data_IF_175356578875
#
_entry.id   IF_175356578875
#
_cell.length_a   1.000
_cell.length_b   1.000
_cell.length_c   1.000
_cell.angle_alpha   90.00
_cell.angle_beta   90.00
_cell.angle_gamma   90.00
#
_symmetry.space_group_name_H-M   'P 1'
#
loop_
_entity.id
_entity.type
_entity.pdbx_description
1 polymer ?
#
# COMPACT_ATOMS: atom_id res chain seq x y z
N UNK A 1 -54.78 17.47 20.96
CA UNK A 1 -54.27 16.30 20.31
C UNK A 1 -53.61 16.69 20.07
N UNK A 2 -51.87 15.92 20.57
CA UNK A 2 -50.62 16.30 20.95
C UNK A 2 -49.72 15.20 19.83
N UNK A 3 -49.27 15.95 19.12
CA UNK A 3 -48.03 14.56 17.76
C UNK A 3 -46.95 15.11 18.45
N UNK A 4 -46.32 13.69 19.17
CA UNK A 4 -45.08 13.76 19.78
C UNK A 4 -44.34 13.17 18.42
N UNK A 5 -43.31 14.38 17.51
CA UNK A 5 -42.22 13.63 17.39
C UNK A 5 -41.25 12.98 17.62
N UNK A 6 -41.09 11.79 17.03
CA UNK A 6 -40.12 10.80 17.32
C UNK A 6 -38.75 10.83 16.75
N UNK A 7 -38.40 11.11 17.68
CA UNK A 7 -36.64 11.54 17.07
C UNK A 7 -36.05 10.66 16.61
N UNK A 8 -35.72 9.78 15.50
CA UNK A 8 -35.16 8.50 15.13
C UNK A 8 -33.51 8.69 15.60
N UNK A 9 -32.78 8.93 16.55
CA UNK A 9 -31.14 8.62 16.29
C UNK A 9 -30.69 7.73 15.98
N UNK A 10 -30.77 8.13 14.47
CA UNK A 10 -29.55 7.09 13.42
C UNK A 10 -28.35 7.12 14.07
N UNK A 11 -28.49 5.40 14.78
CA UNK A 11 -27.22 5.47 15.42
C UNK A 11 -25.74 5.12 14.05
N UNK A 12 -25.36 6.22 13.79
CA UNK A 12 -24.24 6.14 12.86
C UNK A 12 -23.15 5.21 13.55
N UNK A 13 -23.58 4.28 12.87
CA UNK A 13 -22.47 3.21 13.23
C UNK A 13 -20.94 3.79 12.83
N UNK A 14 -20.21 3.79 13.71
CA UNK A 14 -18.64 4.09 13.20
C UNK A 14 -17.57 2.89 12.90
N UNK A 15 -17.52 3.64 11.53
CA UNK A 15 -16.96 2.57 10.49
C UNK A 15 -15.41 2.96 11.22
N UNK A 16 -15.01 1.60 11.88
CA UNK A 16 -13.85 1.57 12.49
C UNK A 16 -12.89 1.22 11.59
N UNK A 17 -11.37 1.81 11.11
CA UNK A 17 -10.37 1.65 10.25
C UNK A 17 -10.79 -0.54 10.46
N UNK A 18 -10.69 -1.23 9.10
CA UNK A 18 -10.89 -2.30 9.25
C UNK A 18 -9.25 -3.11 9.34
N UNK A 19 -8.55 -2.30 9.20
CA UNK A 19 -6.64 -2.71 8.94
C UNK A 19 -5.80 -1.46 9.22
N UNK A 20 -5.17 -2.10 10.36
CA UNK A 20 -4.21 -0.77 11.23
C UNK A 20 -2.63 -1.55 11.38
N UNK A 21 -1.88 -0.76 11.26
CA UNK A 21 -0.26 -0.78 11.54
C UNK A 21 -0.60 -1.82 12.70
N UNK A 22 0.90 -2.69 12.24
CA UNK A 22 1.04 -4.35 13.52
C UNK A 22 2.04 -3.66 14.63
N UNK A 23 1.91 -2.49 15.06
CA UNK A 23 3.03 -2.04 15.92
C UNK A 23 3.07 -2.87 17.45
N UNK A 24 2.31 -3.94 17.38
CA UNK A 24 2.93 -4.67 18.37
C UNK A 24 3.50 -5.76 18.13
N UNK A 25 3.61 -6.22 16.96
CA UNK A 25 4.37 -7.11 16.34
C UNK A 25 6.11 -6.73 17.07
N UNK A 26 6.76 -7.41 17.35
CA UNK A 26 8.04 -7.93 18.06
C UNK A 26 8.79 -7.82 17.03
N UNK A 27 8.63 -8.67 15.69
CA UNK A 27 9.23 -8.86 14.40
C UNK A 27 9.85 -7.80 13.52
N UNK A 28 9.02 -6.54 14.18
CA UNK A 28 8.60 -5.56 13.18
C UNK A 28 9.83 -4.53 13.78
N UNK A 29 10.29 -4.18 14.98
CA UNK A 29 11.30 -2.91 15.14
C UNK A 29 12.22 -3.44 16.20
N UNK A 30 13.36 -3.35 16.73
CA UNK A 30 13.91 -3.94 17.43
C UNK A 30 14.54 -2.30 18.24
N UNK A 31 14.51 -2.94 19.38
CA UNK A 31 15.21 -1.67 20.78
C UNK A 31 16.99 -1.50 20.88
N UNK A 32 17.18 -0.83 20.37
CA UNK A 32 18.73 -0.20 20.33
C UNK A 32 18.99 0.78 20.97
N UNK A 33 20.59 0.58 21.71
CA UNK A 33 20.90 2.42 22.30
C UNK A 33 21.70 2.64 21.41
N UNK A 34 21.35 4.49 21.28
CA UNK A 34 21.82 5.49 20.59
C UNK A 34 22.89 6.59 21.59
N UNK A 35 23.21 7.17 20.99
CA UNK A 35 23.94 8.92 22.14
C UNK A 35 23.51 9.71 21.52
N UNK A 36 23.07 10.92 21.89
CA UNK A 36 22.85 12.01 21.67
C UNK A 36 23.73 12.92 21.68
N UNK A 37 24.02 14.30 21.09
CA UNK A 37 24.28 15.33 20.91
C UNK A 37 25.63 15.79 22.40
N UNK A 38 24.75 15.22 23.44
CA UNK A 38 25.16 15.29 25.12
C UNK A 38 25.94 13.86 25.17
N UNK A 39 26.40 13.22 24.78
CA UNK A 39 26.84 11.81 24.76
C UNK A 39 25.79 10.88 25.73
N UNK A 40 24.97 11.49 25.88
CA UNK A 40 23.85 10.51 26.63
C UNK A 40 23.22 9.19 25.86
N UNK A 41 23.16 8.05 26.78
CA UNK A 41 22.63 7.22 25.83
C UNK A 41 20.70 7.12 26.32
N UNK A 42 20.43 6.80 24.69
CA UNK A 42 19.04 6.57 24.85
C UNK A 42 18.81 5.36 24.15
N UNK A 43 17.38 5.01 24.78
CA UNK A 43 16.42 3.54 23.90
C UNK A 43 15.80 4.33 23.07
N UNK A 44 16.29 3.86 21.92
CA UNK A 44 14.96 3.84 20.84
C UNK A 44 14.19 2.76 20.08
N UNK A 45 13.60 2.90 19.88
CA UNK A 45 13.03 1.30 18.55
C UNK A 45 13.73 1.74 16.75
N UNK A 46 13.86 0.87 15.94
CA UNK A 46 14.32 0.74 15.12
C UNK A 46 13.57 -0.17 13.90
N UNK A 47 13.25 -0.09 12.71
CA UNK A 47 12.48 -0.83 11.79
C UNK A 47 13.31 -1.72 11.50
N UNK A 48 12.57 -2.81 11.81
CA UNK A 48 14.02 -4.21 11.19
C UNK A 48 13.05 -4.46 9.94
N UNK A 49 13.86 -4.44 8.64
CA UNK A 49 14.29 -4.92 7.13
C UNK A 49 14.19 -6.22 6.67
N UNK A 50 13.74 -6.69 6.38
CA UNK A 50 14.25 -8.10 6.00
C UNK A 50 14.31 -8.33 4.15
N UNK A 51 14.85 -9.47 3.53
CA UNK A 51 14.62 -9.73 2.04
C UNK A 51 13.72 -10.40 2.31
N UNK A 52 12.45 -9.94 1.08
CA UNK A 52 11.29 -10.89 0.51
C UNK A 52 11.56 -11.26 -0.81
N UNK A 53 11.88 -12.55 -1.20
CA UNK A 53 11.61 -12.84 -2.29
C UNK A 53 10.36 -13.28 -2.87
N UNK A 54 9.91 -13.03 -3.92
CA UNK A 54 8.68 -13.53 -4.80
C UNK A 54 8.96 -14.31 -5.78
N UNK A 55 8.12 -15.20 -5.57
CA UNK A 55 8.05 -16.46 -6.77
C UNK A 55 6.60 -16.51 -7.97
N UNK A 56 6.33 -16.34 -9.04
CA UNK A 56 5.31 -16.56 -9.66
C UNK A 56 5.53 -17.69 -10.44
N UNK A 57 4.52 -18.85 -9.78
CA UNK A 57 4.75 -20.02 -10.70
C UNK A 57 6.29 -20.95 -9.97
N UNK A 58 7.06 -21.17 -10.81
CA UNK A 58 8.11 -21.99 -10.50
C UNK A 58 9.39 -20.25 -10.92
N UNK A 59 9.07 -19.33 -11.14
CA UNK A 59 10.30 -18.22 -11.60
C UNK A 59 9.97 -17.18 -10.33
N UNK A 60 11.16 -17.12 -10.15
CA UNK A 60 12.15 -15.91 -9.03
C UNK A 60 11.76 -14.47 -10.17
N UNK A 61 10.72 -13.88 -9.43
CA UNK A 61 10.54 -12.53 -10.04
C UNK A 61 11.46 -11.32 -9.34
N UNK A 62 11.29 -11.34 -8.03
CA UNK A 62 12.08 -10.15 -7.27
C UNK A 62 12.59 -10.74 -5.92
N UNK A 63 13.41 -10.09 -5.63
CA UNK A 63 14.00 -10.05 -3.86
C UNK A 63 13.64 -8.44 -3.46
N UNK A 64 13.09 -8.37 -2.48
CA UNK A 64 12.84 -6.35 -2.22
C UNK A 64 13.06 -6.07 -0.51
N UNK A 65 13.35 -5.50 -0.31
CA UNK A 65 13.52 -4.90 1.34
C UNK A 65 12.29 -4.62 2.04
N UNK A 66 11.64 -5.53 2.93
CA UNK A 66 10.51 -4.76 3.40
C UNK A 66 10.39 -5.35 4.75
N UNK A 67 9.65 -4.92 5.66
CA UNK A 67 9.76 -5.24 6.93
C UNK A 67 8.13 -6.55 7.06
N UNK A 68 8.52 -6.95 6.14
CA UNK A 68 7.55 -8.49 5.85
C UNK A 68 6.48 -9.00 6.76
N UNK A 69 5.87 -7.45 6.80
CA UNK A 69 4.42 -7.79 7.40
C UNK A 69 3.05 -7.64 6.15
N UNK A 70 2.11 -8.78 6.22
CA UNK A 70 1.17 -8.76 5.23
C UNK A 70 2.21 -8.82 3.81
N UNK A 71 3.37 -9.98 4.05
CA UNK A 71 4.06 -10.58 2.79
C UNK A 71 2.79 -11.00 1.49
N UNK A 72 1.73 -11.63 1.35
CA UNK A 72 0.95 -12.38 0.56
C UNK A 72 0.15 -11.11 -0.41
N UNK A 73 -0.18 -9.92 0.11
CA UNK A 73 -0.86 -8.46 0.06
C UNK A 73 0.36 -8.01 -1.01
N UNK A 74 1.68 -8.05 -0.36
CA UNK A 74 2.46 -6.76 -1.04
C UNK A 74 2.98 -7.91 -2.02
N UNK A 75 3.39 -9.43 -1.98
CA UNK A 75 2.96 -10.03 -3.40
C UNK A 75 2.19 -10.22 -4.46
N UNK A 76 1.19 -10.08 -4.36
CA UNK A 76 -0.28 -9.94 -5.65
C UNK A 76 -0.18 -8.74 -5.88
N UNK A 77 -0.03 -7.25 -4.72
CA UNK A 77 -0.11 -5.61 -5.09
C UNK A 77 1.07 -5.35 -6.27
N UNK A 78 2.32 -6.25 -6.08
CA UNK A 78 3.51 -6.21 -6.85
C UNK A 78 3.15 -6.81 -7.91
N UNK A 79 3.08 -7.86 -8.37
CA UNK A 79 2.56 -8.97 -9.51
C UNK A 79 1.38 -7.76 -10.56
N UNK A 80 0.14 -7.31 -9.88
CA UNK A 80 -0.71 -6.12 -10.36
C UNK A 80 -0.35 -5.26 -10.87
N UNK A 81 0.75 -4.59 -10.17
CA UNK A 81 1.20 -2.97 -10.13
C UNK A 81 2.43 -3.06 -11.28
N UNK A 82 2.93 -4.83 -11.77
CA UNK A 82 4.22 -4.84 -12.38
C UNK A 82 3.29 -5.42 -14.16
N UNK A 83 2.26 -5.50 -14.21
CA UNK A 83 1.51 -5.93 -15.21
C UNK A 83 1.91 -7.65 -15.40
N UNK A 84 2.08 -8.12 -14.51
CA UNK A 84 2.72 -9.94 -14.48
C UNK A 84 1.45 -10.34 -14.34
N UNK A 85 0.74 -9.77 -13.07
CA UNK A 85 -1.01 -10.44 -12.66
C UNK A 85 -2.14 -9.76 -13.24
N UNK A 86 -2.84 -10.45 -14.09
CA UNK A 86 -3.98 -9.34 -14.70
C UNK A 86 -4.84 -9.54 -13.80
N UNK A 87 -6.40 -8.74 -13.63
CA UNK A 87 -7.27 -8.89 -12.61
C UNK A 87 -8.03 -10.11 -12.80
N UNK A 88 -8.37 -11.02 -13.92
CA UNK A 88 -8.92 -11.68 -14.83
C UNK A 88 -8.22 -13.15 -14.41
N UNK A 89 -6.75 -13.17 -14.02
CA UNK A 89 -5.88 -14.07 -13.73
C UNK A 89 -6.00 -15.16 -12.38
N UNK A 90 -6.29 -16.12 -12.55
CA UNK A 90 -7.34 -17.56 -11.34
C UNK A 90 -5.49 -17.51 -10.73
N UNK A 91 -5.65 -16.78 -9.48
CA UNK A 91 -4.64 -17.50 -8.34
C UNK A 91 -5.41 -18.42 -7.96
N UNK A 92 -4.39 -19.59 -7.91
CA UNK A 92 -4.83 -21.42 -7.46
C UNK A 92 -4.13 -21.70 -5.69
N UNK A 93 -3.12 -20.74 -5.63
CA UNK A 93 -2.54 -20.91 -4.15
C UNK A 93 -1.61 -19.65 -4.08
N UNK A 94 -1.56 -19.29 -2.76
CA UNK A 94 -0.25 -18.57 -2.25
C UNK A 94 0.14 -19.18 -0.87
N UNK A 95 1.30 -19.46 -1.44
CA UNK A 95 2.21 -19.49 0.08
C UNK A 95 3.09 -18.33 0.37
N UNK A 96 3.40 -18.66 2.03
CA UNK A 96 4.44 -17.76 2.16
C UNK A 96 5.37 -18.89 3.33
N UNK A 97 6.17 -19.02 3.05
CA UNK A 97 7.53 -19.57 4.09
C UNK A 97 8.35 -18.29 4.57
N UNK A 98 7.79 -18.26 6.24
CA UNK A 98 8.45 -17.21 6.99
C UNK A 98 10.29 -17.63 7.44
N UNK A 99 10.32 -18.85 7.24
CA UNK A 99 11.52 -19.22 7.77
C UNK A 99 13.17 -18.70 6.76
N UNK A 100 12.69 -18.68 5.00
CA UNK A 100 13.24 -17.73 3.93
C UNK A 100 12.54 -16.77 3.50
N UNK A 101 11.48 -16.64 4.04
CA UNK A 101 10.91 -14.92 3.59
C UNK A 101 10.57 -14.99 2.34
N UNK A 102 9.90 -15.91 1.98
CA UNK A 102 10.00 -16.41 0.54
C UNK A 102 8.14 -16.68 -0.09
N UNK A 103 7.46 -15.62 -0.38
CA UNK A 103 6.20 -15.84 -1.20
C UNK A 103 5.72 -16.54 -2.98
N UNK A 104 5.87 -17.68 -2.98
CA UNK A 104 5.04 -18.15 -4.01
C UNK A 104 3.43 -17.63 -4.16
N UNK A 105 3.24 -17.72 -5.66
CA UNK A 105 1.76 -16.80 -6.21
C UNK A 105 1.66 -17.82 -7.28
N UNK A 106 0.55 -18.15 -7.09
CA UNK A 106 0.55 -19.44 -8.54
C UNK A 106 -0.67 -19.51 -8.95
N UNK A 107 -0.58 -19.52 -10.12
CA UNK A 107 -2.18 -19.22 -11.54
C UNK A 107 -1.97 -20.22 -12.44
N UNK A 108 -3.26 -20.24 -12.69
CA UNK A 108 -4.05 -21.19 -13.58
C UNK A 108 -2.62 -21.50 -15.33
N UNK A 109 -2.38 -19.99 -15.64
CA UNK A 109 -2.27 -19.77 -16.70
C UNK A 109 -0.71 -19.26 -16.77
N UNK A 110 0.07 -19.97 -17.59
CA UNK A 110 1.52 -19.13 -17.76
C UNK A 110 1.47 -18.12 -18.21
N UNK A 111 2.14 -17.38 -17.44
CA UNK A 111 2.95 -15.88 -17.79
C UNK A 111 4.11 -15.76 -18.61
N UNK A 112 3.47 -14.90 -19.51
CA UNK A 112 4.43 -13.94 -20.55
C UNK A 112 5.33 -13.20 -19.92
N UNK A 113 5.99 -13.23 -18.17
CA UNK A 113 6.88 -12.16 -17.52
C UNK A 113 8.11 -11.99 -18.03
N UNK A 114 8.92 -13.28 -18.42
CA UNK A 114 10.11 -13.32 -19.23
C UNK A 114 10.37 -12.44 -20.12
N UNK A 115 9.70 -12.30 -21.09
CA UNK A 115 9.27 -11.10 -22.38
C UNK A 115 9.70 -9.38 -21.67
N UNK A 116 8.64 -9.75 -20.36
CA UNK A 116 8.55 -8.25 -19.57
C UNK A 116 9.32 -8.13 -18.85
N UNK A 117 10.09 -8.82 -18.07
CA UNK A 117 11.58 -8.82 -17.54
C UNK A 117 12.14 -7.79 -18.40
N UNK A 118 12.66 -8.19 -19.32
CA UNK A 118 13.88 -7.85 -20.69
C UNK A 118 13.42 -5.89 -20.99
N UNK A 119 12.59 -5.91 -20.88
CA UNK A 119 11.62 -4.12 -20.79
C UNK A 119 11.89 -3.70 -19.66
N UNK A 120 12.68 -3.45 -18.99
CA UNK A 120 12.69 -2.88 -17.63
C UNK A 120 13.37 -1.16 -17.53
N UNK A 121 12.52 -0.54 -16.94
CA UNK A 121 13.35 1.05 -16.97
C UNK A 121 13.36 1.37 -15.89
N UNK A 122 14.71 1.98 -15.23
CA UNK A 122 14.93 2.08 -14.37
C UNK A 122 14.07 3.32 -13.73
N UNK A 123 13.55 3.40 -12.92
CA UNK A 123 12.65 4.61 -12.60
C UNK A 123 13.37 5.41 -11.01
N UNK A 124 13.49 6.48 -10.64
CA UNK A 124 13.93 7.66 -9.49
C UNK A 124 13.57 7.12 -8.05
N UNK A 125 12.45 6.13 -7.39
CA UNK A 125 12.29 5.55 -6.63
C UNK A 125 12.65 3.84 -6.26
N UNK A 126 12.97 3.11 -7.88
CA UNK A 126 12.97 1.96 -7.44
C UNK A 126 14.43 1.24 -7.99
N UNK A 127 15.50 0.86 -7.36
CA UNK A 127 16.28 0.07 -8.22
C UNK A 127 16.16 -1.06 -9.07
N UNK A 128 15.53 -1.87 -9.13
CA UNK A 128 14.80 -3.15 -9.50
C UNK A 128 13.69 -2.43 -10.94
N UNK A 129 13.95 -1.60 -11.57
CA UNK A 129 13.03 -0.86 -12.66
C UNK A 129 11.29 -1.52 -12.79
N UNK A 130 10.79 -0.40 -13.41
CA UNK A 130 9.82 -0.34 -13.90
C UNK A 130 9.60 -1.00 -15.30
N UNK A 131 8.33 -1.82 -15.75
CA UNK A 131 8.30 -2.30 -17.18
C UNK A 131 6.75 -0.89 -17.88
N UNK A 132 8.05 -0.28 -18.13
CA UNK A 132 7.39 1.14 -18.16
C UNK A 132 6.59 1.57 -19.50
N UNK A 133 7.07 0.82 -20.75
CA UNK A 133 6.49 0.47 -22.11
C UNK A 133 4.78 0.44 -22.04
N UNK A 134 5.02 -1.00 -21.32
CA UNK A 134 3.06 -1.76 -21.16
C UNK A 134 2.55 -1.79 -20.05
N UNK A 135 3.00 -0.78 -19.27
CA UNK A 135 2.12 -0.10 -18.29
C UNK A 135 1.87 1.07 -18.72
N UNK A 136 2.42 2.16 -19.16
CA UNK A 136 1.90 3.26 -20.16
C UNK A 136 0.70 2.98 -21.29
N UNK A 137 1.14 2.31 -22.35
CA UNK A 137 0.06 1.71 -23.28
C UNK A 137 -1.08 1.29 -22.26
N UNK A 138 -1.27 0.77 -20.97
CA UNK A 138 -2.69 0.17 -20.18
C UNK A 138 -2.84 1.30 -19.78
N UNK A 139 -1.61 1.98 -18.71
CA UNK A 139 -2.42 3.46 -18.76
C UNK A 139 -3.49 4.56 -18.95
N UNK A 140 -3.28 5.26 -20.41
CA UNK A 140 -3.53 5.54 -21.42
C UNK A 140 -5.21 5.07 -20.94
N UNK A 141 -5.18 3.75 -21.42
CA UNK A 141 -6.49 3.35 -21.82
C UNK A 141 -7.94 3.14 -20.34
N UNK A 142 -7.27 3.30 -19.45
CA UNK A 142 -7.71 3.17 -17.69
C UNK A 142 -8.78 4.66 -17.56
N UNK A 143 -10.04 4.36 -17.50
CA UNK A 143 -10.65 5.22 -16.96
C UNK A 143 -10.75 5.28 -15.66
N UNK A 144 -10.81 6.57 -15.03
CA UNK A 144 -11.21 6.83 -13.42
C UNK A 144 -12.49 7.32 -13.40
N UNK A 145 -13.12 7.57 -12.42
CA UNK A 145 -14.58 7.99 -11.84
C UNK A 145 -14.18 9.40 -12.47
N UNK A 146 -15.38 9.96 -12.82
CA UNK A 146 -14.98 11.20 -12.97
C UNK A 146 -15.87 11.98 -12.26
N UNK A 147 -16.85 11.26 -11.33
CA UNK A 147 -18.03 11.78 -10.49
C UNK A 147 -17.43 11.56 -8.88
N UNK A 148 -16.20 11.40 -9.00
CA UNK A 148 -15.04 11.14 -7.15
C UNK A 148 -14.94 12.90 -7.26
N UNK A 149 -15.16 12.93 -5.87
CA UNK A 149 -15.08 14.39 -5.32
C UNK A 149 -14.66 13.85 -3.83
N UNK A 150 -13.97 14.81 -3.14
CA UNK A 150 -12.96 15.22 -2.02
C UNK A 150 -13.59 16.44 -1.44
N UNK A 151 -14.20 16.65 -0.22
CA UNK A 151 -14.79 17.78 0.67
C UNK A 151 -13.43 18.13 1.42
N UNK A 152 -12.75 19.52 2.15
CA UNK A 152 -11.96 19.91 2.18
C UNK A 152 -12.59 19.54 4.08
N UNK A 153 -13.61 19.37 4.88
CA UNK A 153 -13.93 18.82 5.93
C UNK A 153 -13.89 17.37 5.90
N UNK A 154 -13.71 16.67 4.90
CA UNK A 154 -13.43 15.03 4.92
C UNK A 154 -11.39 15.12 5.12
N UNK A 155 -10.65 15.84 3.97
CA UNK A 155 -9.18 16.18 4.39
C UNK A 155 -9.24 16.39 5.73
N UNK A 156 -9.66 17.83 6.62
CA UNK A 156 -8.87 17.59 7.83
C UNK A 156 -9.00 16.94 8.75
N UNK A 157 -10.56 16.19 8.21
CA UNK A 157 -10.81 14.95 9.64
C UNK A 157 -10.03 13.49 9.23
N UNK A 158 -9.49 13.28 8.08
CA UNK A 158 -8.26 12.20 7.53
C UNK A 158 -7.45 12.21 8.04
N UNK A 159 -6.71 13.49 7.66
CA UNK A 159 -5.13 13.92 8.27
C UNK A 159 -5.34 13.51 9.60
N UNK A 160 -5.90 14.32 10.77
CA UNK A 160 -6.27 14.04 12.11
C UNK A 160 -5.91 12.57 12.18
N UNK A 161 -7.09 11.83 11.51
CA UNK A 161 -7.20 10.40 12.10
C UNK A 161 -5.64 9.53 11.55
N UNK A 162 -5.38 9.90 10.45
CA UNK A 162 -3.56 9.12 10.59
C UNK A 162 -2.97 9.43 11.22
N UNK A 163 -3.02 10.66 11.33
CA UNK A 163 -2.03 11.58 11.98
C UNK A 163 -1.57 10.95 13.91
N UNK A 164 -2.88 10.73 13.90
CA UNK A 164 -3.10 9.94 15.62
C UNK A 164 -3.54 8.70 15.50
N UNK A 165 -3.25 7.85 14.60
CA UNK A 165 -3.79 6.45 14.23
C UNK A 165 -2.37 5.88 14.85
N UNK A 166 -2.13 5.05 16.26
CA UNK A 166 -0.82 4.55 16.63
C UNK A 166 0.06 3.65 15.28
N UNK A 167 1.17 3.86 14.87
CA UNK A 167 1.56 3.32 13.85
C UNK A 167 3.12 2.79 14.11
N UNK A 168 3.86 2.20 12.98
CA UNK A 168 5.33 2.35 13.38
C UNK A 168 6.01 3.15 12.80
N UNK A 169 5.35 4.15 11.65
CA UNK A 169 6.15 5.47 12.13
C UNK A 169 6.30 6.94 12.96
N UNK A 170 4.99 6.65 14.46
CA UNK A 170 5.50 6.90 15.02
C UNK A 170 6.21 6.53 16.17
N UNK A 171 6.39 4.82 16.39
CA UNK A 171 7.49 4.69 17.24
C UNK A 171 8.39 4.22 17.01
N UNK A 172 8.53 4.25 15.52
CA UNK A 172 10.04 4.26 14.83
C UNK A 172 10.80 5.05 13.73
N UNK A 173 9.91 5.56 13.61
CA UNK A 173 10.61 6.45 11.95
C UNK A 173 10.75 5.37 10.77
N UNK A 174 11.21 6.38 10.11
CA UNK A 174 11.93 5.56 9.11
C UNK A 174 11.09 4.66 8.06
N UNK A 175 9.87 4.83 8.25
CA UNK A 175 8.96 3.92 7.84
C UNK A 175 7.70 4.92 6.49
N UNK A 176 7.29 4.79 5.69
CA UNK A 176 6.07 5.43 5.15
C UNK A 176 4.84 4.24 5.26
N UNK A 177 3.98 4.93 5.13
CA UNK A 177 2.51 4.86 4.99
C UNK A 177 1.72 4.98 4.27
N UNK A 178 0.78 4.07 3.45
CA UNK A 178 -0.62 4.29 3.07
C UNK A 178 -1.72 4.13 3.75
N UNK A 179 -2.45 4.28 3.29
CA UNK A 179 -3.89 4.57 3.34
C UNK A 179 -5.09 4.84 2.36
N UNK A 180 -5.78 3.47 2.32
CA UNK A 180 -7.23 3.68 1.56
C UNK A 180 -8.58 3.97 2.54
N UNK A 181 -8.65 5.68 1.67
CA UNK A 181 -9.90 5.81 2.49
C UNK A 181 -11.15 5.86 2.35
N UNK A 182 -12.37 6.01 2.56
CA UNK A 182 -13.61 6.82 1.76
C UNK A 182 -14.19 7.34 2.43
N UNK A 183 -14.22 8.65 2.04
CA UNK A 183 -14.79 10.19 2.08
C UNK A 183 -14.15 10.72 3.44
N UNK A 184 -14.35 10.45 4.04
CA UNK A 184 -14.02 11.08 5.57
C UNK A 184 -13.31 10.23 7.24
N UNK A 185 -12.93 9.02 6.12
CA UNK A 185 -12.68 7.90 7.06
C UNK A 185 -11.62 7.04 6.18
N UNK A 186 -10.56 6.63 7.19
CA UNK A 186 -9.44 5.63 7.21
C UNK A 186 -9.91 4.10 7.18
N UNK A 187 -9.88 3.55 6.64
CA UNK A 187 -10.30 1.65 6.31
C UNK A 187 -9.12 0.84 6.36
N UNK A 188 -8.07 1.20 5.81
CA UNK A 188 -6.70 0.33 5.37
C UNK A 188 -5.61 0.95 5.86
N UNK A 189 -4.39 0.81 6.96
CA UNK A 189 -3.42 1.83 6.73
C UNK A 189 -2.46 0.70 7.14
N UNK A 190 -1.60 0.48 6.07
CA UNK A 190 -0.29 -0.30 5.99
C UNK A 190 1.09 0.49 6.03
N UNK A 191 2.08 0.07 6.12
CA UNK A 191 3.30 0.78 6.06
C UNK A 191 4.35 -0.35 5.86
N UNK A 192 5.45 0.56 5.28
CA UNK A 192 6.52 -0.15 4.74
C UNK A 192 7.67 0.70 4.65
N UNK A 193 8.82 0.09 4.44
CA UNK A 193 10.58 1.06 4.74
C UNK A 193 10.49 1.33 3.02
N UNK A 194 9.90 0.84 2.19
CA UNK A 194 9.54 1.42 1.03
C UNK A 194 7.96 1.80 0.71
N UNK A 195 8.00 3.43 -0.29
CA UNK A 195 6.48 3.33 -0.07
C UNK A 195 5.81 2.58 -1.40
N UNK A 196 6.65 2.29 -2.12
CA UNK A 196 6.01 1.61 -3.18
C UNK A 196 5.57 0.24 -2.51
N UNK A 197 6.04 -0.53 -1.48
CA UNK A 197 5.92 -1.86 -1.14
C UNK A 197 4.42 -1.50 -0.33
N UNK A 198 4.02 -0.06 0.32
CA UNK A 198 2.94 -0.02 0.91
C UNK A 198 2.08 0.29 -0.09
N UNK A 199 1.81 0.85 -1.00
CA UNK A 199 1.28 1.08 -2.26
C UNK A 199 0.83 -0.78 -2.83
N UNK A 200 1.71 -1.12 -2.83
CA UNK A 200 1.60 -3.23 -3.84
C UNK A 200 1.16 -3.62 -2.44
N UNK A 201 1.30 -3.63 -1.06
CA UNK A 201 0.43 -4.21 0.02
C UNK A 201 -1.50 -3.72 -0.23
N UNK A 202 -1.23 -2.56 -0.34
CA UNK A 202 -2.91 -2.05 -0.42
C UNK A 202 -3.16 -2.41 -1.90
N UNK A 203 -2.81 -2.66 -2.56
CA UNK A 203 -3.19 -3.24 -4.14
C UNK A 203 -3.77 -4.81 -3.93
N UNK A 204 -2.67 -5.54 -3.27
CA UNK A 204 -3.17 -6.59 -3.24
C UNK A 204 -3.91 -7.66 -2.02
N UNK A 205 -4.39 -5.95 -1.13
CA UNK A 205 -5.80 -6.39 -0.12
C UNK A 205 -6.66 -6.32 -0.70
N UNK A 206 -6.65 -4.55 -1.98
CA UNK A 206 -7.79 -4.37 -2.62
C UNK A 206 -8.28 -5.96 -3.55
N UNK A 207 -7.47 -5.98 -4.12
CA UNK A 207 -8.05 -7.21 -5.12
C UNK A 207 -8.44 -8.69 -3.85
N UNK A 208 -7.49 -9.19 -3.10
CA UNK A 208 -8.15 -10.17 -2.36
C UNK A 208 -9.45 -9.88 -1.64
N UNK A 209 -10.27 -8.55 -1.26
CA UNK A 209 -11.36 -8.58 -0.73
C UNK A 209 -12.03 -7.82 -1.94
N UNK A 210 -11.88 -7.90 -3.13
CA UNK A 210 -13.05 -7.62 -4.49
C UNK A 210 -13.14 -5.88 -3.71
N UNK A 211 -12.12 -5.53 -3.50
CA UNK A 211 -12.64 -3.79 -2.76
C UNK A 211 -12.93 -3.10 -4.54
N UNK A 212 -14.20 -1.90 -4.45
CA UNK A 212 -14.20 -1.69 -5.63
C UNK A 212 -13.73 0.08 -5.17
N UNK A 213 -13.12 0.59 -6.13
CA UNK A 213 -12.16 1.84 -6.06
C UNK A 213 -12.75 2.80 -6.80
N UNK A 214 -13.65 3.10 -7.25
CA UNK A 214 -14.53 4.55 -7.69
C UNK A 214 -15.06 5.24 -6.51
N UNK A 215 -14.89 5.08 -5.52
CA UNK A 215 -15.31 6.16 -4.40
C UNK A 215 -14.10 5.90 -3.10
N UNK A 216 -13.31 5.86 -3.79
CA UNK A 216 -11.57 5.66 -2.51
C UNK A 216 -10.77 6.73 -2.97
N UNK A 217 -10.04 7.25 -1.83
CA UNK A 217 -8.89 7.97 -1.49
C UNK A 217 -8.09 7.37 -1.14
N UNK A 218 -6.89 7.46 -2.02
CA UNK A 218 -5.22 6.97 -1.53
C UNK A 218 -4.42 8.08 -1.05
N UNK A 219 -4.31 7.78 0.55
CA UNK A 219 -3.33 8.78 0.98
C UNK A 219 -1.96 8.24 1.02
N UNK A 220 -0.79 8.87 1.40
CA UNK A 220 0.33 8.33 1.35
C UNK A 220 1.67 9.21 2.08
N UNK A 221 1.86 8.47 2.61
CA UNK A 221 3.39 9.69 3.46
C UNK A 221 4.42 10.47 2.67
N UNK A 222 4.50 9.36 1.37
CA UNK A 222 5.70 9.16 0.57
C UNK A 222 5.32 10.41 -0.89
N UNK A 223 6.83 11.07 -1.05
CA UNK A 223 6.08 11.59 -2.45
C UNK A 223 5.56 11.23 -3.89
N UNK A 224 5.01 12.01 -4.38
CA UNK A 224 4.44 11.29 -5.53
C UNK A 224 4.96 11.52 -6.57
N UNK A 225 5.55 10.76 -7.24
CA UNK A 225 6.47 10.55 -8.55
C UNK A 225 6.01 9.88 -9.80
N UNK A 226 6.03 9.53 -10.96
CA UNK A 226 5.47 8.89 -11.76
C UNK A 226 4.91 7.81 -10.91
N UNK A 227 6.10 6.93 -11.13
CA UNK A 227 5.41 5.44 -10.24
C UNK A 227 4.17 5.24 -9.51
N UNK A 228 4.06 6.40 -8.11
CA UNK A 228 3.27 6.06 -7.40
C UNK A 228 1.54 6.35 -8.09
N UNK A 229 1.87 7.29 -9.05
CA UNK A 229 0.69 8.21 -9.74
C UNK A 229 0.12 6.81 -10.82
N UNK A 230 1.35 6.34 -11.36
CA UNK A 230 0.86 5.10 -12.47
C UNK A 230 -0.11 4.28 -11.29
N UNK A 231 0.70 3.51 -10.19
CA UNK A 231 0.01 2.37 -9.51
C UNK A 231 -1.36 2.93 -9.25
N UNK A 232 -1.07 4.13 -8.81
CA UNK A 232 -2.59 4.54 -7.72
C UNK A 232 -3.73 4.83 -9.34
N UNK A 233 -2.99 4.91 -10.30
CA UNK A 233 -4.21 4.86 -11.98
C UNK A 233 -4.62 3.44 -11.80
N UNK A 234 -3.85 2.14 -11.72
CA UNK A 234 -3.79 1.65 -12.04
C UNK A 234 -4.38 0.52 -11.04
N UNK A 235 -4.72 0.81 -9.40
CA UNK A 235 -5.61 0.26 -8.66
C UNK A 235 -7.21 0.90 -8.80
N UNK A 236 -6.71 1.97 -9.70
CA UNK A 236 -8.47 2.57 -10.73
C UNK A 236 -9.20 3.79 -9.05
N UNK A 237 -7.96 4.03 -8.46
CA UNK A 237 -8.70 5.27 -7.39
C UNK A 237 -8.26 6.57 -7.81
N UNK A 238 -9.58 7.29 -7.73
CA UNK A 238 -9.97 8.77 -8.80
C UNK A 238 -8.78 9.84 -8.34
N UNK A 239 -9.13 9.61 -6.94
CA UNK A 239 -7.85 10.68 -5.77
C UNK A 239 -7.04 10.35 -5.00
N UNK A 240 -5.69 11.21 -5.41
CA UNK A 240 -4.23 10.21 -4.62
C UNK A 240 -3.96 11.77 -3.84
N UNK A 241 -3.56 11.65 -3.01
CA UNK A 241 -3.09 12.26 -1.47
C UNK A 241 -1.66 12.47 -1.21
N UNK A 242 -0.92 13.47 -1.02
CA UNK A 242 0.37 12.99 -0.14
C UNK A 242 0.35 14.34 0.87
N UNK A 243 1.11 13.61 1.74
CA UNK A 243 1.72 15.15 3.05
C UNK A 243 3.09 15.31 2.59
N UNK A 244 3.84 14.68 1.52
CA UNK A 244 5.19 15.20 1.12
C UNK A 244 4.33 15.85 -0.31
N UNK A 245 5.50 16.23 -1.20
CA UNK A 245 5.96 16.90 -2.55
C UNK A 245 5.12 15.73 -3.57
N UNK A 246 5.78 16.84 -4.65
CA UNK A 246 5.32 15.91 -6.25
C UNK A 246 6.25 16.00 -7.28
N UNK A 247 6.78 15.47 -7.96
CA UNK A 247 7.87 15.54 -8.85
C UNK A 247 6.61 15.86 -10.49
N UNK A 248 7.03 16.56 -10.91
CA UNK A 248 6.86 17.15 -12.32
C UNK A 248 7.59 15.89 -13.63
N UNK A 249 6.62 15.86 -14.43
CA UNK A 249 7.01 14.28 -15.11
C UNK A 249 6.43 14.67 -16.88
#
# INVERSE_FOLDING_TARGET
MNKKKIKIKTKRTLIKMILKPLINNPKLTKEIFVRDENNKKLKVHSIVERPLTLYLNEQEIVTMMTICDYPKYLAIGYLLNQNMLKKNDKITGIDYDEEINTVVVRTKLKTNYEEKLKKKTLTSGCAQGTIFGDIMEEFENIKLSKTAKIKASWLIKLLKEINTTPSLYLKARAIHGCVLCKKDKAQVYMEDVGRHNAVDKIAGYMYKKSIKPNDKIFYTTGRLTSEMIIKTVKMRIPILMSRNGFTSW
#
